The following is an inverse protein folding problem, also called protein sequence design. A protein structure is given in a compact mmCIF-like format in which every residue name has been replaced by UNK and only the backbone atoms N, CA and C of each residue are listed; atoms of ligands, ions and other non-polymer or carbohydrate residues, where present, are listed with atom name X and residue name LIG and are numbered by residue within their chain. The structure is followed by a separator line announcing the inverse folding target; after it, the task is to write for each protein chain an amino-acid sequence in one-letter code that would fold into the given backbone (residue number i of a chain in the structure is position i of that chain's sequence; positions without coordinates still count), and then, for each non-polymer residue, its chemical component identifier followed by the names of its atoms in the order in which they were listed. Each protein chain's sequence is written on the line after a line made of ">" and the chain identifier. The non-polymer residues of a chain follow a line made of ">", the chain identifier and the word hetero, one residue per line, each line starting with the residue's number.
data_IF_516807305772
#
_entry.id   IF_516807305772
#
_cell.length_a   1.000
_cell.length_b   1.000
_cell.length_c   1.000
_cell.angle_alpha   90.00
_cell.angle_beta   90.00
_cell.angle_gamma   90.00
#
_symmetry.space_group_name_H-M   'P 1'
#
loop_
_entity.id
_entity.type
_entity.pdbx_description
1 polymer ?
#
# COMPACT_ATOMS: atom_id res chain seq x y z
N UNK A 1 -37.41 -2.73 7.30
CA UNK A 1 -37.68 -3.56 5.98
C UNK A 1 -36.58 -3.77 5.36
N UNK A 2 -36.01 -4.31 4.89
CA UNK A 2 -35.24 -4.49 4.10
C UNK A 2 -36.14 -4.47 2.07
N UNK A 3 -35.19 -3.77 1.94
CA UNK A 3 -36.21 -3.26 0.49
C UNK A 3 -35.10 -3.98 -0.78
N UNK A 4 -35.73 -5.37 -1.43
CA UNK A 4 -34.68 -6.24 -2.03
C UNK A 4 -34.58 -5.83 -3.33
N UNK A 5 -33.72 -5.43 -3.91
CA UNK A 5 -32.71 -4.63 -5.05
C UNK A 5 -33.41 -5.85 -6.05
N UNK A 6 -34.02 -5.97 -7.31
CA UNK A 6 -34.05 -7.08 -8.21
C UNK A 6 -33.48 -6.91 -9.29
N UNK A 7 -32.54 -7.26 -9.33
CA UNK A 7 -31.68 -7.06 -10.83
C UNK A 7 -32.04 -7.95 -11.82
N UNK A 8 -32.88 -7.89 -12.50
CA UNK A 8 -33.50 -8.20 -13.64
C UNK A 8 -32.32 -8.20 -14.74
N UNK A 9 -30.90 -8.28 -15.20
CA UNK A 9 -30.30 -7.73 -16.29
C UNK A 9 -28.95 -7.36 -15.69
N UNK A 10 -28.13 -7.75 -16.15
CA UNK A 10 -26.24 -7.31 -15.91
C UNK A 10 -25.69 -6.90 -17.40
N UNK A 11 -25.90 -5.79 -17.80
CA UNK A 11 -24.89 -5.53 -19.16
C UNK A 11 -23.32 -5.50 -18.96
N UNK A 12 -22.52 -5.96 -19.85
CA UNK A 12 -21.32 -6.06 -19.76
C UNK A 12 -20.57 -4.87 -20.57
N UNK A 13 -21.37 -4.07 -21.85
CA UNK A 13 -21.21 -3.51 -22.49
C UNK A 13 -21.76 -2.10 -22.48
N UNK A 14 -21.03 -0.91 -22.29
CA UNK A 14 -21.65 0.19 -22.32
C UNK A 14 -22.22 0.54 -23.78
N UNK A 15 -22.96 0.34 -24.37
CA UNK A 15 -23.34 0.75 -25.71
C UNK A 15 -23.50 2.06 -25.63
N UNK A 16 -22.44 3.05 -26.05
CA UNK A 16 -22.82 4.41 -26.87
C UNK A 16 -23.79 5.02 -26.06
N UNK A 17 -24.01 4.99 -24.54
CA UNK A 17 -24.61 6.25 -24.08
C UNK A 17 -24.25 7.78 -23.96
N UNK A 18 -25.36 8.39 -24.42
CA UNK A 18 -24.36 9.58 -24.74
C UNK A 18 -24.50 10.17 -23.36
N UNK A 19 -23.54 11.15 -22.43
CA UNK A 19 -22.95 11.06 -21.51
C UNK A 19 -23.92 12.25 -20.73
N UNK A 20 -24.27 12.93 -22.00
CA UNK A 20 -25.35 14.29 -21.56
C UNK A 20 -26.59 13.75 -21.04
N UNK A 21 -26.85 12.51 -20.96
CA UNK A 21 -28.17 12.05 -21.10
C UNK A 21 -28.54 11.08 -19.79
N UNK A 22 -27.41 11.15 -19.25
CA UNK A 22 -27.29 10.42 -18.03
C UNK A 22 -27.72 11.45 -17.06
N UNK A 23 -28.53 10.89 -15.97
CA UNK A 23 -29.13 11.55 -14.46
C UNK A 23 -28.23 11.17 -13.71
N UNK A 24 -27.55 11.96 -12.93
CA UNK A 24 -26.71 11.35 -11.46
C UNK A 24 -27.45 11.07 -10.44
N UNK A 25 -27.85 9.34 -10.34
CA UNK A 25 -28.93 8.96 -8.73
C UNK A 25 -28.12 9.35 -7.69
N UNK A 26 -26.73 8.75 -7.25
CA UNK A 26 -26.09 9.27 -6.14
C UNK A 26 -24.36 8.90 -6.59
N UNK A 27 -23.73 9.61 -5.80
CA UNK A 27 -22.23 9.80 -6.09
C UNK A 27 -21.53 9.38 -4.33
N UNK A 28 -20.99 8.37 -4.52
CA UNK A 28 -19.50 8.55 -3.59
C UNK A 28 -18.59 8.90 -3.71
N UNK A 29 -17.93 9.77 -2.66
CA UNK A 29 -16.71 10.08 -3.01
C UNK A 29 -15.97 8.80 -2.01
N UNK A 30 -14.72 8.40 -2.51
CA UNK A 30 -13.16 7.63 -2.04
C UNK A 30 -13.21 8.24 -1.10
N UNK A 31 -12.47 7.57 -0.04
CA UNK A 31 -11.05 7.87 1.01
C UNK A 31 -10.04 8.79 0.33
N UNK A 32 -9.46 9.90 0.54
CA UNK A 32 -8.26 10.59 0.49
C UNK A 32 -7.27 8.99 0.10
N UNK A 33 -6.39 9.68 -0.79
CA UNK A 33 -4.98 8.01 -1.19
C UNK A 33 -4.09 7.90 -0.04
N UNK A 34 -3.75 9.04 1.16
CA UNK A 34 -3.20 8.72 2.30
C UNK A 34 -3.85 7.70 3.03
N UNK A 35 -5.31 8.06 3.35
CA UNK A 35 -6.32 6.85 4.18
C UNK A 35 -6.25 5.55 3.38
N UNK A 36 -6.22 5.52 1.66
CA UNK A 36 -6.57 4.51 1.45
C UNK A 36 -5.08 3.60 1.75
N UNK A 37 -3.70 3.99 2.10
CA UNK A 37 -2.57 3.78 1.97
C UNK A 37 -2.71 3.18 3.47
N UNK A 38 -2.58 4.00 4.49
CA UNK A 38 -2.74 3.68 6.35
C UNK A 38 -4.21 2.85 6.60
N UNK A 39 -4.75 2.39 5.31
CA UNK A 39 -5.94 1.32 6.30
C UNK A 39 -5.24 -0.02 4.93
N UNK A 40 -4.69 -0.16 4.19
CA UNK A 40 -4.53 -1.15 3.40
C UNK A 40 -2.79 -1.71 4.24
N UNK A 41 -2.00 -0.60 4.91
CA UNK A 41 -0.97 -1.08 5.88
C UNK A 41 -1.22 -1.81 7.29
N UNK A 42 -2.75 -0.83 7.56
CA UNK A 42 -2.89 -1.53 8.93
C UNK A 42 -3.43 -3.18 8.85
N UNK A 43 -4.40 -2.78 7.83
CA UNK A 43 -4.96 -3.94 7.75
C UNK A 43 -4.02 -5.20 6.92
N UNK A 44 -3.17 -4.71 6.20
CA UNK A 44 -1.99 -5.66 5.56
C UNK A 44 -2.98 -6.04 4.11
N UNK A 45 -3.57 -5.33 3.54
CA UNK A 45 -4.81 -5.13 2.43
C UNK A 45 -4.16 -5.48 0.95
N UNK A 46 -3.83 -6.60 0.84
CA UNK A 46 -3.06 -7.14 -0.53
C UNK A 46 -3.71 -6.94 -1.65
N UNK A 47 -4.91 -6.61 -2.14
CA UNK A 47 -5.85 -6.30 -2.91
C UNK A 47 -5.40 -5.01 -2.96
N UNK A 48 -6.14 -4.06 -1.83
CA UNK A 48 -5.40 -2.20 -2.42
C UNK A 48 -3.94 -2.47 -2.52
N UNK A 49 -3.20 -3.37 -1.82
CA UNK A 49 -1.82 -2.79 -2.88
C UNK A 49 -1.34 -3.11 -4.23
N UNK A 50 -2.57 -4.44 -4.74
CA UNK A 50 -2.28 -4.85 -6.11
C UNK A 50 -3.03 -3.33 -7.33
N UNK A 51 -4.18 -3.15 -6.59
CA UNK A 51 -4.60 -2.11 -7.46
C UNK A 51 -3.89 -0.80 -7.19
N UNK A 52 -3.72 -0.44 -6.49
CA UNK A 52 -2.41 0.92 -6.47
C UNK A 52 -1.40 0.38 -7.50
N UNK A 53 -0.81 -0.58 -7.51
CA UNK A 53 -0.12 -0.86 -8.61
C UNK A 53 -0.11 -0.73 -9.91
N UNK A 54 -1.87 -1.38 -10.26
CA UNK A 54 -2.45 -1.32 -11.65
C UNK A 54 -2.74 0.98 -11.88
N UNK A 55 -2.75 1.13 -10.41
CA UNK A 55 -3.49 2.65 -10.98
C UNK A 55 -2.30 3.49 -11.23
N UNK A 56 -1.03 2.95 -10.50
CA UNK A 56 0.22 3.63 -11.28
C UNK A 56 0.29 3.35 -12.35
N UNK A 57 0.33 2.17 -13.31
CA UNK A 57 0.39 1.71 -14.41
C UNK A 57 -0.33 2.21 -15.31
N UNK A 58 -1.88 2.61 -14.99
CA UNK A 58 -2.76 3.27 -15.75
C UNK A 58 -2.44 4.47 -15.59
N UNK A 59 -2.27 5.28 -14.78
CA UNK A 59 -2.03 6.97 -14.67
C UNK A 59 -0.97 7.15 -15.62
N UNK A 60 0.37 5.93 -15.62
CA UNK A 60 1.70 6.36 -16.75
C UNK A 60 1.51 6.39 -17.97
N UNK A 61 0.74 4.92 -18.22
CA UNK A 61 0.84 4.24 -19.80
C UNK A 61 -1.04 4.48 -20.27
N UNK A 62 -1.67 4.91 -19.67
CA UNK A 62 -3.23 4.16 -19.86
C UNK A 62 -3.85 3.07 -19.47
N UNK A 63 -3.21 2.12 -19.04
CA UNK A 63 -3.83 0.60 -18.94
C UNK A 63 -3.24 0.54 -17.49
N UNK A 64 -4.27 0.19 -16.70
CA UNK A 64 -4.32 -0.39 -15.45
C UNK A 64 -4.33 -1.88 -15.23
N UNK A 65 -2.89 -2.49 -15.51
CA UNK A 65 -2.58 -3.68 -15.22
C UNK A 65 -1.11 -3.65 -14.12
N UNK A 66 -1.08 -4.63 -13.64
CA UNK A 66 -0.48 -5.18 -12.93
C UNK A 66 1.50 -4.87 -13.84
N UNK A 67 1.20 -5.92 -15.18
CA UNK A 67 2.36 -5.49 -16.08
C UNK A 67 2.70 -3.54 -16.47
N UNK A 68 2.11 -3.17 -16.58
CA UNK A 68 2.00 -1.93 -16.64
C UNK A 68 2.35 -1.12 -15.27
N UNK A 69 1.98 -1.36 -14.39
CA UNK A 69 2.52 -1.33 -12.97
C UNK A 69 3.82 -1.44 -12.51
N UNK A 70 4.32 -2.63 -13.06
CA UNK A 70 5.45 -3.19 -12.66
C UNK A 70 6.72 -2.58 -14.18
N UNK A 71 6.59 -2.33 -14.66
CA UNK A 71 7.14 -1.88 -15.61
C UNK A 71 7.25 0.35 -15.36
N UNK A 72 6.00 0.60 -14.80
CA UNK A 72 6.28 2.08 -14.43
C UNK A 72 7.09 2.61 -12.94
N UNK A 73 7.39 1.42 -12.21
CA UNK A 73 7.68 1.48 -11.01
C UNK A 73 9.17 1.98 -10.86
N UNK A 74 9.91 1.51 -11.50
CA UNK A 74 11.38 1.30 -11.58
C UNK A 74 11.58 2.76 -12.08
N UNK A 75 11.04 2.93 -12.73
CA UNK A 75 11.30 4.84 -13.77
C UNK A 75 10.69 5.80 -12.30
N UNK A 76 9.70 5.17 -12.14
CA UNK A 76 9.18 6.28 -10.59
C UNK A 76 10.27 6.08 -9.33
N UNK A 77 10.90 5.20 -9.05
CA UNK A 77 12.15 5.21 -8.24
C UNK A 77 13.76 5.85 -9.02
N UNK A 78 14.02 6.14 -9.97
CA UNK A 78 14.91 6.33 -10.72
C UNK A 78 14.67 7.66 -11.27
N UNK A 79 13.43 8.22 -10.94
CA UNK A 79 13.11 9.69 -10.96
C UNK A 79 13.10 10.18 -9.83
N UNK A 80 13.10 9.80 -8.74
CA UNK A 80 13.09 10.56 -7.51
C UNK A 80 14.39 10.01 -6.76
N UNK A 81 15.13 9.65 -7.51
CA UNK A 81 16.88 9.19 -7.09
C UNK A 81 17.15 8.13 -5.84
N UNK A 82 15.38 7.52 -6.28
CA UNK A 82 15.31 5.91 -5.03
C UNK A 82 16.36 4.98 -5.53
N UNK A 83 16.95 4.05 -5.31
CA UNK A 83 18.00 2.90 -5.74
C UNK A 83 16.80 1.68 -5.78
N UNK A 84 16.89 0.87 -7.21
CA UNK A 84 16.23 0.12 -8.00
C UNK A 84 16.98 -0.92 -8.10
N UNK A 85 18.69 -1.11 -7.78
CA UNK A 85 18.92 -2.48 -7.99
C UNK A 85 18.85 -3.65 -6.57
N UNK A 86 18.84 -4.51 -7.05
CA UNK A 86 17.78 -5.86 -6.48
C UNK A 86 16.35 -5.78 -6.12
N UNK A 87 15.98 -4.81 -6.69
CA UNK A 87 14.60 -4.47 -7.02
C UNK A 87 13.91 -5.68 -8.10
N UNK A 88 13.20 -6.71 -7.90
CA UNK A 88 12.31 -7.71 -8.25
C UNK A 88 10.96 -7.68 -7.87
N UNK A 89 9.94 -7.26 -8.70
CA UNK A 89 8.22 -7.14 -8.28
C UNK A 89 7.98 -8.20 -9.50
N UNK A 90 6.75 -8.76 -9.10
CA UNK A 90 6.02 -9.63 -9.23
C UNK A 90 4.54 -9.31 -9.52
N UNK A 91 4.36 -8.82 -8.24
CA UNK A 91 3.29 -8.25 -8.31
C UNK A 91 2.73 -7.21 -7.05
N UNK A 92 2.40 -6.19 -6.70
CA UNK A 92 1.55 -4.93 -5.89
C UNK A 92 1.88 -5.76 -4.87
N UNK A 93 1.50 -6.47 -4.29
CA UNK A 93 0.68 -7.33 -3.08
C UNK A 93 1.31 -7.91 -2.23
N UNK A 94 2.82 -8.45 -2.31
CA UNK A 94 3.73 -9.08 -1.77
C UNK A 94 3.40 -10.75 -1.61
N UNK A 95 2.40 -11.12 -2.30
CA UNK A 95 2.44 -12.25 -1.94
C UNK A 95 2.97 -13.31 -2.50
N UNK A 96 3.63 -12.89 -4.05
CA UNK A 96 4.63 -13.61 -4.59
C UNK A 96 5.90 -14.11 -3.74
N UNK A 97 6.30 -14.93 -3.80
CA UNK A 97 7.69 -15.55 -3.27
C UNK A 97 8.81 -14.63 -3.90
N UNK A 98 8.76 -14.30 -5.11
CA UNK A 98 9.71 -14.45 -6.02
C UNK A 98 10.01 -12.86 -6.44
N UNK A 99 8.86 -11.73 -5.43
CA UNK A 99 9.13 -10.31 -5.11
C UNK A 99 10.62 -10.15 -4.45
N UNK A 100 11.40 -9.39 -4.18
CA UNK A 100 12.50 -8.89 -3.99
C UNK A 100 12.77 -7.29 -3.66
N UNK A 101 13.18 -7.03 -2.94
CA UNK A 101 13.76 -5.97 -2.18
C UNK A 101 14.67 -5.95 -1.46
N UNK A 102 15.61 -4.50 -1.44
CA UNK A 102 16.47 -4.72 -0.44
C UNK A 102 16.30 -3.44 0.67
N UNK A 103 16.90 -4.17 1.94
CA UNK A 103 16.44 -3.07 3.19
C UNK A 103 17.08 -1.63 2.94
N UNK A 104 18.02 -1.55 1.82
CA UNK A 104 18.62 -0.31 1.68
C UNK A 104 17.41 0.57 1.30
N UNK A 105 16.58 -0.02 -0.04
CA UNK A 105 15.90 0.69 -0.63
C UNK A 105 14.62 1.28 0.54
N UNK A 106 14.50 0.41 0.90
CA UNK A 106 13.33 1.06 1.97
C UNK A 106 14.10 1.82 3.08
N UNK A 107 15.01 1.67 3.40
CA UNK A 107 15.87 2.89 4.24
C UNK A 107 15.70 4.22 3.62
N UNK A 108 16.18 4.01 2.93
CA UNK A 108 16.77 5.48 1.43
C UNK A 108 14.65 6.09 1.32
N UNK A 109 13.75 5.16 1.26
CA UNK A 109 12.51 5.56 1.36
C UNK A 109 11.97 6.35 2.67
N UNK A 110 12.90 5.81 3.76
CA UNK A 110 11.52 6.24 5.05
C UNK A 110 12.59 7.55 5.23
N UNK A 111 14.49 7.85 5.09
CA UNK A 111 15.04 8.69 5.71
C UNK A 111 14.48 9.93 4.54
N UNK A 112 13.91 9.63 3.63
CA UNK A 112 13.10 10.75 2.26
C UNK A 112 12.62 11.54 3.28
N UNK A 113 12.57 12.92 3.27
CA UNK A 113 12.14 14.16 3.88
C UNK A 113 10.20 14.03 3.53
N UNK A 114 9.92 13.89 2.45
CA UNK A 114 8.75 14.00 1.75
C UNK A 114 8.03 12.89 1.70
N UNK A 115 8.70 11.36 1.33
CA UNK A 115 7.79 10.14 1.79
C UNK A 115 8.11 9.58 2.43
N UNK A 116 9.20 9.12 3.38
CA UNK A 116 9.43 8.96 4.61
C UNK A 116 8.38 9.21 5.76
N UNK A 117 7.93 10.65 5.59
CA UNK A 117 7.28 11.12 6.76
C UNK A 117 5.97 10.77 6.59
N UNK A 118 5.44 10.72 5.02
CA UNK A 118 3.98 10.16 4.91
C UNK A 118 3.50 8.83 5.01
N UNK A 119 4.70 7.81 5.10
CA UNK A 119 4.76 5.91 5.35
C UNK A 119 4.74 6.09 6.34
N UNK A 120 5.48 6.56 7.37
CA UNK A 120 5.75 6.24 9.20
C UNK A 120 4.44 6.72 9.59
N UNK A 121 3.37 7.66 9.43
CA UNK A 121 2.17 8.05 9.65
C UNK A 121 1.32 7.37 8.80
N UNK A 122 1.14 6.25 7.97
CA UNK A 122 0.40 5.14 7.47
C UNK A 122 0.84 3.85 8.11
N UNK A 123 2.39 3.57 9.08
CA UNK A 123 2.46 2.43 9.24
C UNK A 123 1.86 2.30 10.84
N UNK A 124 0.98 0.99 11.00
CA UNK A 124 0.42 0.60 11.92
C UNK A 124 1.32 0.69 13.50
N UNK A 125 0.48 1.07 14.72
CA UNK A 125 1.55 1.28 15.78
C UNK A 125 1.57 -0.26 16.36
N UNK A 126 2.92 -0.64 16.76
CA UNK A 126 2.70 -2.15 16.66
C UNK A 126 2.54 -2.26 18.48
N UNK A 127 1.81 -3.34 18.62
CA UNK A 127 1.28 -4.03 20.07
C UNK A 127 -0.20 -2.94 19.84
N UNK A 128 -0.89 -2.02 19.22
CA UNK A 128 -1.96 -1.35 19.00
C UNK A 128 -3.06 -1.58 18.13
N UNK A 129 -2.29 -1.21 17.12
CA UNK A 129 -2.86 -1.44 15.79
C UNK A 129 -3.22 -2.98 14.58
N UNK A 130 -4.15 -2.68 14.32
CA UNK A 130 -3.99 -3.98 12.64
C UNK A 130 -3.75 -5.30 12.99
N UNK A 131 -2.49 -5.96 12.08
CA UNK A 131 -2.20 -6.69 11.84
C UNK A 131 -0.84 -6.96 13.32
N UNK A 132 -0.60 -5.80 13.23
CA UNK A 132 0.69 -5.99 14.69
C UNK A 132 0.02 -5.42 15.90
N UNK A 133 -1.01 -5.65 15.85
CA UNK A 133 -1.74 -5.46 17.37
C UNK A 133 -1.12 -6.71 18.37
N UNK A 134 -0.64 -7.73 18.35
CA UNK A 134 -0.27 -8.85 18.94
C UNK A 134 1.06 -9.41 18.46
N UNK A 135 1.34 -8.48 18.42
CA UNK A 135 3.04 -8.34 17.79
C UNK A 135 4.00 -7.45 18.66
N UNK A 136 5.04 -8.44 19.30
CA UNK A 136 5.97 -7.80 20.24
C UNK A 136 5.50 -6.70 21.38
N UNK A 137 3.91 -7.85 21.87
CA UNK A 137 4.07 -7.42 23.37
C UNK A 137 5.09 -7.64 24.30
N UNK A 138 4.83 -6.79 25.34
CA UNK A 138 5.90 -6.91 26.75
C UNK A 138 7.37 -6.55 26.69
N UNK A 139 7.63 -5.94 24.84
CA UNK A 139 9.06 -5.67 24.83
C UNK A 139 9.07 -4.13 24.82
N UNK A 140 10.28 -3.51 24.55
CA UNK A 140 10.44 -1.68 24.10
C UNK A 140 9.92 -1.62 23.21
N UNK A 141 9.34 -2.19 22.30
CA UNK A 141 8.54 -2.25 20.69
C UNK A 141 7.21 -1.65 20.86
N UNK A 142 6.61 -2.61 22.03
CA UNK A 142 5.21 -2.18 22.15
C UNK A 142 5.36 -0.85 22.05
N UNK A 143 4.52 -0.07 21.49
CA UNK A 143 3.99 1.46 21.42
C UNK A 143 4.99 2.15 21.17
N UNK A 144 5.80 1.84 20.95
CA UNK A 144 7.00 2.31 20.52
C UNK A 144 7.71 2.78 18.74
N UNK A 145 7.25 1.37 18.56
CA UNK A 145 7.61 1.05 16.98
C UNK A 145 6.34 1.13 16.03
N UNK A 146 6.14 2.30 14.86
CA UNK A 146 5.35 1.72 13.93
C UNK A 146 5.92 0.97 12.63
N UNK A 147 5.18 0.31 12.42
CA UNK A 147 6.09 -0.96 11.21
C UNK A 147 4.88 -1.71 10.53
N UNK A 148 5.10 -1.99 9.18
CA UNK A 148 4.84 -2.73 8.48
C UNK A 148 5.70 -4.23 8.46
N UNK A 149 5.10 -5.10 8.81
CA UNK A 149 5.21 -6.94 8.88
C UNK A 149 4.94 -7.54 8.10
N UNK A 150 5.84 -8.38 7.69
CA UNK A 150 5.44 -9.75 7.24
C UNK A 150 6.08 -11.13 7.44
N UNK A 151 5.53 -11.99 8.21
CA UNK A 151 5.66 -13.46 8.43
C UNK A 151 5.37 -14.26 8.17
N UNK A 152 6.08 -15.76 6.98
CA UNK A 152 5.54 -16.73 6.36
C UNK A 152 6.64 -17.91 7.36
N UNK A 153 6.72 -19.11 7.00
CA UNK A 153 7.06 -20.27 7.74
C UNK A 153 8.42 -20.02 7.64
N UNK A 154 9.22 -19.39 6.57
CA UNK A 154 10.85 -19.59 5.78
C UNK A 154 11.32 -18.11 5.68
N UNK A 155 10.14 -16.94 6.08
CA UNK A 155 10.73 -15.94 5.72
C UNK A 155 9.94 -14.73 6.58
N UNK A 156 10.62 -13.62 6.90
CA UNK A 156 10.29 -12.14 7.81
C UNK A 156 11.34 -11.32 7.31
N UNK A 157 9.87 -9.91 7.32
CA UNK A 157 10.68 -8.74 6.99
C UNK A 157 9.69 -7.96 7.97
N UNK A 158 10.35 -6.44 8.32
CA UNK A 158 9.90 -5.55 9.19
C UNK A 158 10.48 -4.22 8.87
N UNK A 159 9.29 -3.17 8.56
CA UNK A 159 9.90 -2.30 7.86
C UNK A 159 9.38 -0.94 8.77
N UNK A 160 10.04 0.00 9.22
CA UNK A 160 9.74 0.96 10.36
C UNK A 160 10.40 2.06 11.11
N UNK A 161 10.07 2.48 11.93
CA UNK A 161 10.71 3.21 13.14
C UNK A 161 10.61 3.36 14.47
N UNK A 162 11.37 2.93 15.05
CA UNK A 162 11.23 2.86 16.39
C UNK A 162 11.54 4.52 17.07
N UNK A 163 11.15 4.82 18.27
CA UNK A 163 11.42 6.24 18.90
C UNK A 163 12.06 5.56 20.55
N UNK A 164 12.81 5.24 20.18
CA UNK A 164 13.50 5.35 21.77
C UNK A 164 12.93 6.43 23.06
N UNK A 165 13.42 5.97 24.32
CA UNK A 165 12.81 5.94 25.81
C UNK A 165 13.42 7.55 25.57
N UNK A 166 14.98 8.13 24.90
CA UNK A 166 15.11 9.13 24.78
C UNK A 166 14.33 10.18 23.83
N UNK A 167 13.87 9.91 23.27
CA UNK A 167 12.75 10.32 21.83
C UNK A 167 14.06 10.15 20.34
N UNK A 168 15.08 9.39 20.45
CA UNK A 168 15.69 9.09 19.13
C UNK A 168 14.76 8.44 18.33
N UNK A 169 14.72 8.93 17.10
CA UNK A 169 14.03 7.74 16.24
C UNK A 169 15.06 7.02 15.36
N UNK A 170 14.55 5.94 15.12
CA UNK A 170 15.90 4.82 14.77
C UNK A 170 15.40 3.82 13.89
N UNK A 171 15.55 3.74 12.26
CA UNK A 171 14.85 3.15 10.99
C UNK A 171 15.54 1.68 11.16
N UNK A 172 14.08 1.01 11.22
CA UNK A 172 14.50 -0.24 11.02
C UNK A 172 13.81 -1.09 10.31
N UNK A 173 15.18 -1.88 9.26
CA UNK A 173 14.70 -2.29 7.77
C UNK A 173 14.88 -3.85 7.79
#
# INVERSE_FOLDING_TARGET
>A
EARGVIILEVANEVNNVEQDSLVEILSIKSPTLDKIIEQMLTNDDNVTAEMILKEIGFSRTGQGSTGSGLVSLPEILAANDLPNTGLLLIDGSGLSRDNQATCGLFQEILEDSEYGTTIEKALPLVGVEGVVSDVFLGTPFESNLVAHTFFDTDRGALVGSYTTSEGIEVLIT
#
